data_IF_108654043283
#
_entry.id   IF_108654043283
#
_cell.length_a   1.000
_cell.length_b   1.000
_cell.length_c   1.000
_cell.angle_alpha   90.00
_cell.angle_beta   90.00
_cell.angle_gamma   90.00
#
_symmetry.space_group_name_H-M   'P 1'
#
loop_
_entity.id
_entity.type
_entity.pdbx_description
1 polymer ?
#
# COMPACT_ATOMS: atom_id res chain seq x y z
N UNK A 1 4.22 -1.50 -6.18
CA UNK A 1 4.80 -0.98 -4.87
C UNK A 1 5.81 0.01 -4.67
N UNK A 2 5.64 0.92 -3.77
CA UNK A 2 5.81 2.00 -3.95
C UNK A 2 7.30 1.65 -2.61
N UNK A 3 8.60 2.16 -2.85
CA UNK A 3 9.20 2.22 -1.79
C UNK A 3 10.23 3.61 -1.52
N UNK A 4 10.42 3.87 -0.40
CA UNK A 4 10.99 5.04 0.22
C UNK A 4 12.54 4.63 0.67
N UNK A 5 13.16 4.62 0.24
CA UNK A 5 14.92 3.71 0.23
C UNK A 5 15.45 4.46 1.12
N UNK A 6 15.16 5.82 1.92
CA UNK A 6 15.60 6.77 2.86
C UNK A 6 15.33 6.08 3.86
N UNK A 7 13.49 5.37 3.98
CA UNK A 7 13.70 5.02 5.29
C UNK A 7 13.43 3.40 5.13
N UNK A 8 13.64 2.98 4.40
CA UNK A 8 13.49 1.44 3.64
C UNK A 8 12.01 0.93 4.14
N UNK A 9 11.01 1.65 3.53
CA UNK A 9 9.86 1.06 4.19
C UNK A 9 9.25 1.07 2.93
N UNK A 10 8.09 0.48 2.56
CA UNK A 10 7.35 -0.22 1.43
C UNK A 10 5.98 0.00 1.68
N UNK A 11 4.79 0.41 0.73
CA UNK A 11 3.76 0.09 0.33
C UNK A 11 3.30 -0.43 -1.10
N UNK A 12 3.04 -1.54 -0.57
CA UNK A 12 2.40 -3.05 -1.29
C UNK A 12 0.94 -2.18 -1.90
N UNK A 13 0.31 -2.36 -3.55
CA UNK A 13 -0.93 -1.85 -3.50
C UNK A 13 -0.88 -3.24 -4.31
N UNK A 14 -2.03 -3.92 -4.33
CA UNK A 14 -2.81 -4.99 -5.27
C UNK A 14 -3.99 -4.69 -5.68
N UNK A 15 -4.45 -4.88 -7.06
CA UNK A 15 -5.52 -4.73 -7.55
C UNK A 15 -5.97 -6.26 -7.92
N UNK A 16 -7.44 -6.76 -6.95
CA UNK A 16 -7.93 -8.50 -6.91
C UNK A 16 -8.80 -8.03 -8.19
N UNK A 17 -8.04 -9.35 -9.07
CA UNK A 17 -8.91 -9.67 -10.31
C UNK A 17 -10.25 -10.03 -9.83
N UNK A 18 -10.75 -10.95 -9.15
CA UNK A 18 -11.68 -11.89 -8.56
C UNK A 18 -12.96 -10.69 -8.30
N UNK A 19 -12.29 -9.61 -7.38
CA UNK A 19 -13.41 -8.98 -7.14
C UNK A 19 -12.97 -7.11 -7.57
N UNK A 20 -13.82 -6.77 -8.91
CA UNK A 20 -13.52 -5.24 -9.48
C UNK A 20 -14.19 -4.41 -8.43
N UNK A 21 -13.03 -3.20 -8.24
CA UNK A 21 -13.41 -2.57 -7.39
C UNK A 21 -12.35 -2.82 -5.40
N UNK A 22 -11.99 -3.36 -5.49
CA UNK A 22 -11.63 -4.07 -4.23
C UNK A 22 -9.74 -3.28 -4.05
N UNK A 23 -8.83 -3.22 -3.53
CA UNK A 23 -7.84 -3.10 -3.54
C UNK A 23 -7.16 -3.02 -2.32
N UNK A 24 -6.22 -4.45 -2.34
CA UNK A 24 -5.25 -5.11 -1.71
C UNK A 24 -4.27 -4.16 -1.23
N UNK A 25 -3.79 -3.50 0.30
CA UNK A 25 -2.63 -3.32 0.69
C UNK A 25 -1.85 -3.37 1.55
N UNK A 26 -0.82 -3.11 2.08
CA UNK A 26 0.23 -3.59 3.14
C UNK A 26 1.26 -2.73 3.33
N UNK A 27 1.77 -2.45 4.36
CA UNK A 27 2.56 -1.01 4.64
C UNK A 27 3.70 -2.07 5.65
N UNK A 28 4.76 -2.65 4.89
CA UNK A 28 6.11 -3.09 5.19
C UNK A 28 7.20 -2.55 5.01
N UNK A 29 8.48 -3.10 6.01
CA UNK A 29 9.77 -2.23 5.19
C UNK A 29 10.51 -3.28 4.57
N UNK A 30 11.33 -2.55 3.68
CA UNK A 30 11.84 -3.45 2.48
C UNK A 30 12.45 -4.63 2.84
N UNK A 31 12.89 -4.53 4.20
CA UNK A 31 14.05 -5.84 4.57
C UNK A 31 12.91 -7.12 5.15
N UNK A 32 11.59 -6.71 5.25
CA UNK A 32 10.54 -7.39 5.93
C UNK A 32 9.80 -8.26 4.57
N UNK A 33 10.40 -9.24 4.23
CA UNK A 33 9.43 -9.77 3.31
C UNK A 33 8.12 -10.20 3.96
N UNK A 34 7.21 -9.58 3.67
CA UNK A 34 6.43 -10.11 4.46
C UNK A 34 5.06 -10.99 3.98
N UNK A 35 4.60 -11.49 5.26
CA UNK A 35 3.66 -12.73 5.12
C UNK A 35 2.59 -12.13 4.01
N UNK A 36 1.12 -12.74 4.37
CA UNK A 36 -0.25 -12.68 3.19
C UNK A 36 -1.22 -11.90 4.08
N UNK A 37 -0.61 -10.68 5.07
CA UNK A 37 -1.73 -10.00 6.19
C UNK A 37 -1.90 -8.90 5.08
N UNK A 38 -3.01 -8.88 4.03
CA UNK A 38 -3.22 -7.72 3.26
C UNK A 38 -4.94 -6.96 3.57
N UNK A 39 -4.64 -5.60 3.92
CA UNK A 39 -5.68 -5.41 4.17
C UNK A 39 -6.57 -5.04 2.81
N UNK A 40 -7.62 -4.62 3.02
CA UNK A 40 -8.38 -4.16 1.68
C UNK A 40 -9.08 -2.89 1.72
N UNK A 41 -9.76 -2.26 0.76
CA UNK A 41 -10.51 -1.20 0.84
C UNK A 41 -11.26 -1.07 -0.62
N UNK A 42 -12.27 -0.43 -0.70
CA UNK A 42 -12.76 0.13 -1.98
C UNK A 42 -11.91 0.45 -2.41
N UNK A 43 -11.43 0.62 -4.38
CA UNK A 43 -10.86 0.98 -5.00
C UNK A 43 -11.32 2.64 -5.45
N UNK A 44 -12.05 2.62 -5.09
CA UNK A 44 -13.15 4.43 -5.47
C UNK A 44 -12.52 5.20 -4.08
N UNK A 45 -12.19 4.79 -3.05
CA UNK A 45 -11.86 5.19 -2.11
C UNK A 45 -10.60 5.73 -2.40
N UNK A 46 -9.73 5.51 -2.77
CA UNK A 46 -8.27 4.99 -3.00
C UNK A 46 -8.27 6.43 -3.78
N UNK A 47 -7.55 7.81 -3.68
CA UNK A 47 -7.41 9.10 -4.48
C UNK A 47 -6.24 9.37 -4.25
N UNK A 48 -6.16 10.38 -5.04
CA UNK A 48 -4.28 10.34 -5.09
C UNK A 48 -4.06 11.32 -3.76
N UNK A 49 -5.21 12.31 -3.00
CA UNK A 49 -4.61 12.56 -1.86
C UNK A 49 -4.76 11.96 -0.87
N UNK A 50 -5.19 10.93 -1.31
CA UNK A 50 -4.89 9.66 0.21
C UNK A 50 -3.68 8.87 0.43
N UNK A 51 -3.34 8.49 -1.03
CA UNK A 51 -2.18 8.09 -1.43
C UNK A 51 -1.03 9.30 -0.97
N UNK A 52 -0.98 10.19 -1.34
CA UNK A 52 -0.01 11.31 -0.86
C UNK A 52 -0.14 11.33 0.66
N UNK A 53 -1.23 11.06 1.42
CA UNK A 53 -1.25 11.28 2.62
C UNK A 53 -0.36 10.26 3.54
N UNK A 54 -0.69 8.57 2.53
CA UNK A 54 -0.02 7.94 3.30
C UNK A 54 1.31 7.70 3.03
N UNK A 55 1.80 8.23 2.09
CA UNK A 55 3.28 8.46 1.94
C UNK A 55 3.78 9.50 2.76
N UNK A 56 2.94 10.24 3.09
CA UNK A 56 3.48 11.23 3.82
C UNK A 56 3.52 10.79 5.50
N UNK A 57 2.59 10.04 5.75
CA UNK A 57 2.44 9.35 7.28
C UNK A 57 3.40 8.34 7.29
N UNK A 58 3.88 7.24 6.21
CA UNK A 58 4.52 6.19 6.53
C UNK A 58 6.12 6.42 5.88
N UNK A 59 6.57 7.35 5.31
CA UNK A 59 7.83 7.64 4.67
C UNK A 59 8.39 8.70 5.28
N UNK A 60 7.02 9.82 5.54
CA UNK A 60 7.98 10.95 6.19
C UNK A 60 8.17 10.93 7.63
#
# INVERSE_FOLDING_TARGET
>A
TIDCLRTRRRITLILHDEQPGTLLYQFVTIEDEVGNDFQQMALNDMTTTKLFEWIQEYFG
#
